data_IF_801881406864
#
_entry.id   IF_801881406864
#
_cell.length_a   1.000
_cell.length_b   1.000
_cell.length_c   1.000
_cell.angle_alpha   90.00
_cell.angle_beta   90.00
_cell.angle_gamma   90.00
#
_symmetry.space_group_name_H-M   'P 1'
#
loop_
_entity.id
_entity.type
_entity.pdbx_description
1 polymer ?
#
# COMPACT_ATOMS: atom_id res chain seq x y z
N UNK A 1 -53.26 -11.88 22.63
CA UNK A 1 -52.45 -10.34 22.07
C UNK A 1 -51.30 -10.39 22.16
N UNK A 2 -50.31 -10.33 21.20
CA UNK A 2 -49.30 -10.52 21.34
C UNK A 2 -48.09 -9.30 20.35
N UNK A 3 -47.59 -8.40 20.96
CA UNK A 3 -47.18 -6.90 19.96
C UNK A 3 -46.37 -7.91 18.84
N UNK A 4 -46.48 -6.78 17.98
CA UNK A 4 -45.35 -6.96 16.59
C UNK A 4 -44.19 -6.66 16.59
N UNK A 5 -43.22 -7.17 16.36
CA UNK A 5 -41.84 -6.81 15.72
C UNK A 5 -41.78 -5.78 15.47
N UNK A 6 -41.11 -4.90 16.23
CA UNK A 6 -40.70 -3.30 15.66
C UNK A 6 -39.33 -3.70 14.79
N UNK A 7 -39.83 -2.67 13.27
CA UNK A 7 -39.06 -2.46 12.24
C UNK A 7 -37.67 -2.44 12.32
N UNK A 8 -36.81 -3.16 11.96
CA UNK A 8 -35.54 -2.89 11.80
C UNK A 8 -35.04 -1.06 11.43
N UNK A 9 -34.49 -0.81 11.89
CA UNK A 9 -33.62 0.35 11.16
C UNK A 9 -32.96 0.13 9.79
N UNK A 10 -33.50 0.94 8.85
CA UNK A 10 -32.92 0.42 7.36
C UNK A 10 -31.05 0.66 7.36
N UNK A 11 -30.90 -0.31 7.05
CA UNK A 11 -29.83 -0.29 6.70
C UNK A 11 -28.87 0.29 5.91
N UNK A 12 -27.85 1.41 6.32
CA UNK A 12 -26.87 1.75 5.14
C UNK A 12 -26.69 1.21 4.01
N UNK A 13 -27.30 1.24 2.70
CA UNK A 13 -27.20 0.51 1.77
C UNK A 13 -25.99 1.35 0.62
N UNK A 14 -24.71 0.70 0.22
CA UNK A 14 -24.03 1.00 -0.57
C UNK A 14 -24.82 2.16 -1.38
N UNK A 15 -24.79 3.22 -1.66
CA UNK A 15 -25.66 3.78 -2.96
C UNK A 15 -25.52 3.22 -4.24
N UNK A 16 -26.70 3.16 -5.30
CA UNK A 16 -26.21 2.20 -6.35
C UNK A 16 -25.69 2.60 -7.37
N UNK A 17 -25.49 1.80 -8.50
CA UNK A 17 -24.60 2.24 -9.37
C UNK A 17 -24.53 3.38 -10.69
N UNK A 18 -23.25 4.35 -10.76
CA UNK A 18 -23.40 4.80 -12.19
C UNK A 18 -21.48 5.35 -11.53
N UNK A 19 -20.31 4.29 -11.55
CA UNK A 19 -19.18 4.72 -10.61
C UNK A 19 -18.36 4.30 -11.42
N UNK A 20 -17.53 4.70 -12.33
CA UNK A 20 -16.23 4.22 -13.16
C UNK A 20 -14.73 3.78 -12.04
N UNK A 21 -14.06 2.41 -12.13
CA UNK A 21 -13.84 1.75 -11.15
C UNK A 21 -12.22 2.66 -10.83
N UNK A 22 -11.90 3.16 -10.07
CA UNK A 22 -11.00 4.11 -9.88
C UNK A 22 -10.12 3.81 -8.38
N UNK A 23 -10.92 2.95 -7.40
CA UNK A 23 -9.90 2.79 -6.54
C UNK A 23 -9.45 1.03 -6.54
N UNK A 24 -9.74 0.64 -7.55
CA UNK A 24 -9.46 -0.76 -8.27
C UNK A 24 -7.74 -0.52 -9.03
N UNK A 25 -6.53 -0.61 -8.61
CA UNK A 25 -5.63 0.11 -8.97
C UNK A 25 -4.65 -1.02 -10.47
N UNK A 26 -5.80 -1.70 -10.94
CA UNK A 26 -5.83 -2.57 -12.14
C UNK A 26 -6.49 -2.36 -13.36
N UNK A 27 -7.09 -1.80 -14.08
CA UNK A 27 -7.68 -1.54 -15.07
C UNK A 27 -7.56 -0.37 -15.79
N UNK A 28 -7.42 0.77 -15.02
CA UNK A 28 -6.90 2.26 -15.95
C UNK A 28 -5.53 1.99 -15.74
N UNK A 29 -4.59 2.21 -14.47
CA UNK A 29 -3.28 2.42 -14.93
C UNK A 29 -2.41 1.61 -15.53
N UNK A 30 -3.58 0.43 -16.63
CA UNK A 30 -2.83 -0.39 -17.48
C UNK A 30 -2.94 -0.28 -18.85
N UNK A 31 -3.93 1.01 -19.29
CA UNK A 31 -3.89 1.43 -20.64
C UNK A 31 -2.98 2.63 -20.87
N UNK A 32 -2.45 3.58 -19.61
CA UNK A 32 -1.66 5.08 -19.54
C UNK A 32 0.01 4.13 -19.83
N UNK A 33 0.15 3.01 -19.08
CA UNK A 33 1.51 2.14 -19.29
C UNK A 33 1.62 1.34 -20.52
N UNK A 34 0.61 1.59 -21.65
CA UNK A 34 0.87 0.63 -22.73
C UNK A 34 1.26 1.93 -23.78
N UNK A 35 0.87 3.26 -23.63
CA UNK A 35 0.79 4.18 -24.43
C UNK A 35 2.30 5.07 -24.29
N UNK A 36 3.24 4.75 -23.21
CA UNK A 36 4.64 5.49 -22.97
C UNK A 36 4.92 4.36 -23.47
N UNK A 37 5.21 3.14 -23.91
CA UNK A 37 6.26 2.33 -24.37
C UNK A 37 6.65 2.14 -25.92
N UNK A 38 6.22 3.07 -26.82
CA UNK A 38 5.62 3.25 -28.48
C UNK A 38 6.63 4.36 -28.66
N UNK A 39 7.63 4.56 -28.38
CA UNK A 39 8.62 5.44 -28.95
C UNK A 39 9.45 4.54 -29.84
N UNK A 40 9.72 5.17 -31.17
CA UNK A 40 10.23 4.09 -32.23
C UNK A 40 11.85 4.30 -32.64
N UNK A 41 12.32 3.63 -33.36
CA UNK A 41 12.75 4.10 -34.53
C UNK A 41 12.79 3.54 -35.65
N UNK A 42 12.81 3.90 -36.68
CA UNK A 42 13.63 3.71 -38.17
C UNK A 42 12.94 3.13 -39.26
N UNK A 43 12.65 3.69 -40.28
CA UNK A 43 13.18 3.82 -41.60
C UNK A 43 12.51 2.83 -43.00
N UNK A 44 11.78 3.29 -43.86
CA UNK A 44 11.68 3.67 -45.12
C UNK A 44 11.30 2.64 -46.07
N UNK A 45 10.56 3.03 -46.54
CA UNK A 45 9.80 2.77 -48.17
C UNK A 45 9.41 1.41 -48.61
N UNK A 46 7.89 1.22 -48.98
CA UNK A 46 7.43 1.69 -50.21
C UNK A 46 5.81 1.04 -50.68
N UNK A 47 5.40 2.20 -51.62
CA UNK A 47 4.35 1.63 -52.33
C UNK A 47 2.60 1.00 -52.11
N UNK A 48 2.12 2.22 -52.95
CA UNK A 48 1.07 1.75 -53.92
C UNK A 48 -0.41 1.43 -52.80
N UNK A 49 -1.39 2.40 -52.98
CA UNK A 49 -2.74 2.35 -52.71
C UNK A 49 -3.40 2.07 -54.60
N UNK A 50 -4.72 2.78 -54.58
CA UNK A 50 -5.89 2.45 -53.95
C UNK A 50 -7.32 1.91 -54.23
N UNK A 51 -7.70 1.69 -53.69
CA UNK A 51 -9.26 1.97 -53.59
C UNK A 51 -10.58 1.21 -52.76
N UNK A 52 -11.14 1.81 -52.22
CA UNK A 52 -12.25 3.27 -52.12
C UNK A 52 -13.22 3.26 -50.98
N UNK A 53 -13.78 4.06 -50.84
CA UNK A 53 -15.25 5.12 -50.65
C UNK A 53 -15.69 4.79 -49.04
N UNK A 54 -15.75 5.31 -48.43
CA UNK A 54 -16.42 6.71 -48.03
C UNK A 54 -16.61 7.34 -46.64
N UNK A 55 -17.36 8.65 -46.62
CA UNK A 55 -16.49 9.63 -45.88
C UNK A 55 -17.63 9.83 -44.91
N UNK A 56 -17.46 10.44 -43.54
CA UNK A 56 -18.29 11.80 -43.05
C UNK A 56 -17.35 11.80 -41.63
N UNK A 57 -16.87 12.77 -42.19
CA UNK A 57 -16.48 14.28 -40.95
C UNK A 57 -16.48 14.06 -39.93
N UNK A 58 -14.85 14.56 -39.56
CA UNK A 58 -14.53 14.34 -38.01
C UNK A 58 -13.11 15.45 -38.00
N UNK A 59 -13.81 16.58 -38.60
CA UNK A 59 -12.41 17.72 -38.40
C UNK A 59 -12.89 18.80 -37.33
N UNK A 60 -12.44 18.54 -35.76
CA UNK A 60 -12.34 19.80 -35.37
C UNK A 60 -11.21 19.67 -33.73
N UNK A 61 -10.82 18.77 -33.66
CA UNK A 61 -10.07 18.25 -32.59
C UNK A 61 -8.25 18.10 -33.21
N UNK A 62 -7.88 17.89 -34.43
CA UNK A 62 -6.89 18.05 -34.45
C UNK A 62 -6.42 19.43 -34.66
N UNK A 63 -6.87 20.66 -35.56
CA UNK A 63 -6.29 21.59 -35.45
C UNK A 63 -5.77 22.39 -34.11
N UNK A 64 -7.14 22.24 -32.73
CA UNK A 64 -6.61 22.31 -31.43
C UNK A 64 -5.70 22.12 -31.25
N UNK A 65 -5.00 20.71 -31.23
CA UNK A 65 -4.25 20.25 -30.84
C UNK A 65 -2.22 20.56 -31.65
N UNK A 66 -2.37 21.20 -32.33
CA UNK A 66 -1.46 21.60 -33.24
C UNK A 66 -1.06 23.31 -32.94
N UNK A 67 -2.12 24.04 -32.64
CA UNK A 67 -1.99 24.94 -32.15
C UNK A 67 -0.90 25.55 -30.83
N UNK A 68 -1.90 23.85 -30.25
CA UNK A 68 -1.18 23.87 -28.35
C UNK A 68 0.54 23.55 -28.44
N UNK A 69 0.66 22.86 -29.20
CA UNK A 69 2.08 21.73 -29.40
C UNK A 69 3.24 22.93 -30.02
N UNK A 70 2.28 24.29 -30.83
CA UNK A 70 3.38 25.61 -31.35
C UNK A 70 3.72 26.15 -30.43
N UNK A 71 3.09 26.65 -29.40
CA UNK A 71 2.94 27.80 -28.34
C UNK A 71 4.17 26.79 -27.05
N UNK A 72 3.83 25.80 -27.05
CA UNK A 72 5.28 24.78 -26.17
C UNK A 72 6.72 24.64 -26.63
N UNK A 73 7.11 24.56 -27.59
CA UNK A 73 8.07 24.88 -28.18
C UNK A 73 9.00 26.55 -28.91
N UNK A 74 8.55 27.43 -27.98
CA UNK A 74 9.35 28.33 -28.11
C UNK A 74 9.85 28.74 -26.73
N UNK A 75 9.74 28.25 -25.59
CA UNK A 75 10.36 28.24 -24.48
C UNK A 75 11.31 27.00 -24.14
N UNK A 76 12.69 27.23 -24.85
CA UNK A 76 13.28 26.45 -24.67
C UNK A 76 15.03 26.84 -25.07
N UNK A 77 15.43 28.02 -24.18
CA UNK A 77 16.13 29.21 -24.10
C UNK A 77 16.64 29.47 -22.72
N UNK A 78 17.67 28.87 -22.27
CA UNK A 78 18.18 29.65 -20.80
C UNK A 78 17.73 29.20 -19.87
N UNK A 79 18.58 27.54 -19.23
CA UNK A 79 18.82 27.04 -17.53
C UNK A 79 19.64 28.49 -16.69
N UNK A 80 18.81 28.97 -15.57
CA UNK A 80 19.90 29.37 -14.66
C UNK A 80 19.85 28.88 -13.56
N UNK A 81 20.88 28.96 -12.97
CA UNK A 81 21.73 27.55 -12.06
C UNK A 81 20.94 28.45 -10.92
N UNK A 82 20.29 28.73 -10.52
CA UNK A 82 19.80 29.03 -9.26
C UNK A 82 17.88 29.25 -8.91
N UNK A 83 17.68 28.18 -9.20
CA UNK A 83 16.18 28.37 -8.08
C UNK A 83 15.94 27.09 -7.57
N UNK A 84 15.58 27.15 -6.10
CA UNK A 84 15.37 26.16 -5.11
C UNK A 84 14.12 25.25 -5.50
N UNK A 85 14.16 24.00 -5.27
CA UNK A 85 13.22 23.10 -5.36
C UNK A 85 11.97 23.39 -4.42
N UNK A 86 10.46 24.08 -5.24
CA UNK A 86 9.73 24.70 -4.67
C UNK A 86 8.70 23.01 -4.12
N UNK A 87 8.61 22.84 -2.82
CA UNK A 87 7.62 21.85 -2.08
C UNK A 87 6.53 21.78 -3.26
N UNK A 88 6.35 20.31 -3.31
CA UNK A 88 4.70 20.34 -3.78
C UNK A 88 3.35 20.98 -3.41
N UNK A 89 3.48 21.44 -1.93
CA UNK A 89 2.78 22.51 -1.48
C UNK A 89 2.37 23.66 -2.05
N UNK A 90 3.96 24.47 -1.65
CA UNK A 90 4.24 25.32 -2.98
C UNK A 90 3.74 25.79 -3.67
N UNK A 91 3.78 24.73 -4.71
CA UNK A 91 3.68 25.00 -5.84
C UNK A 91 1.73 25.14 -6.50
N UNK A 92 1.05 24.59 -5.81
CA UNK A 92 -0.79 24.42 -6.11
C UNK A 92 -0.93 25.42 -5.15
N UNK A 93 -0.03 26.12 -4.32
CA UNK A 93 -0.64 27.35 -3.58
C UNK A 93 -0.99 28.57 -4.31
N UNK A 94 -0.51 28.53 -5.63
CA UNK A 94 -0.22 29.74 -5.77
C UNK A 94 -1.33 30.05 -7.34
N UNK A 95 -2.29 29.10 -7.38
CA UNK A 95 -3.69 29.09 -7.53
C UNK A 95 -4.82 29.32 -6.55
N UNK A 96 -5.20 30.83 -6.15
CA UNK A 96 -6.33 31.05 -5.59
C UNK A 96 -5.85 31.24 -4.03
N UNK A 97 -5.78 32.19 -3.94
CA UNK A 97 -5.51 32.58 -2.32
C UNK A 97 -6.23 34.34 -2.32
N UNK A 98 -7.58 34.06 -1.97
CA UNK A 98 -8.23 34.46 -0.95
C UNK A 98 -8.10 34.09 0.90
N UNK A 99 -7.08 35.13 1.41
CA UNK A 99 -6.67 35.34 2.22
C UNK A 99 -7.47 34.83 3.82
N UNK A 100 -7.70 33.52 4.17
CA UNK A 100 -7.85 32.98 5.63
C UNK A 100 -7.25 32.09 5.85
N UNK A 101 -5.88 31.86 6.36
CA UNK A 101 -5.11 30.28 6.93
C UNK A 101 -4.21 31.07 7.93
N UNK A 102 -5.18 30.15 9.16
CA UNK A 102 -4.13 30.43 10.11
C UNK A 102 -3.39 29.05 10.15
N UNK A 103 -2.46 29.65 9.68
CA UNK A 103 -1.28 28.67 10.26
C UNK A 103 -0.83 27.95 11.63
N UNK A 104 -1.57 27.07 11.74
CA UNK A 104 -1.59 25.86 13.13
C UNK A 104 -0.48 25.56 13.10
N UNK A 105 0.57 26.72 14.01
CA UNK A 105 2.49 26.36 14.56
C UNK A 105 2.19 24.74 15.47
N UNK A 106 1.90 24.03 15.48
CA UNK A 106 2.05 22.81 15.80
C UNK A 106 2.99 22.35 15.27
N UNK A 107 4.08 21.38 16.38
CA UNK A 107 5.05 20.15 16.08
C UNK A 107 4.33 18.96 16.48
N UNK A 108 5.44 17.73 15.90
CA UNK A 108 5.26 16.42 16.51
C UNK A 108 6.09 16.44 17.40
N UNK A 109 5.22 15.71 18.94
CA UNK A 109 6.03 14.82 19.93
C UNK A 109 7.59 14.52 20.13
N UNK A 110 8.44 14.87 20.28
CA UNK A 110 9.98 13.61 20.57
C UNK A 110 9.36 12.61 20.75
N UNK A 111 9.79 11.74 20.00
CA UNK A 111 10.20 10.15 20.08
C UNK A 111 11.58 9.62 20.76
N UNK A 112 10.91 8.42 21.97
CA UNK A 112 12.30 8.31 22.68
C UNK A 112 13.56 7.51 21.66
N UNK A 113 14.49 8.18 21.91
CA UNK A 113 15.89 7.37 21.14
C UNK A 113 15.75 6.17 21.22
N UNK A 114 15.45 5.08 20.26
CA UNK A 114 15.73 3.99 20.70
C UNK A 114 17.28 4.11 19.92
N UNK A 115 18.07 3.07 21.20
CA UNK A 115 19.60 3.42 20.89
C UNK A 115 19.91 2.89 19.13
N UNK A 116 20.49 3.97 18.84
CA UNK A 116 21.23 3.51 17.14
C UNK A 116 21.64 2.60 17.37
N UNK A 117 20.98 0.91 16.79
CA UNK A 117 22.40 0.13 16.52
C UNK A 117 23.04 0.47 15.80
N UNK A 118 24.53 0.49 16.39
CA UNK A 118 25.87 1.17 15.63
C UNK A 118 25.29 0.82 14.79
N UNK A 119 25.94 1.39 14.12
CA UNK A 119 25.88 1.64 11.94
C UNK A 119 26.92 0.40 12.02
N UNK A 120 26.39 -0.78 11.55
CA UNK A 120 26.67 -2.23 10.92
C UNK A 120 27.05 -1.59 9.62
N UNK A 121 28.29 -1.07 9.41
CA UNK A 121 29.32 -0.89 8.62
C UNK A 121 28.55 -1.04 7.60
N UNK A 122 28.49 -0.81 6.42
CA UNK A 122 28.13 -0.53 4.74
C UNK A 122 29.19 -1.95 4.36
N UNK A 123 28.93 -3.17 4.99
CA UNK A 123 29.79 -4.04 4.69
C UNK A 123 29.48 -5.46 3.59
N UNK A 124 28.58 -5.04 3.44
CA UNK A 124 27.67 -5.59 2.23
C UNK A 124 27.56 -5.38 0.41
N UNK A 125 28.66 -4.54 0.33
CA UNK A 125 28.92 -3.71 -0.92
C UNK A 125 31.05 -4.12 -1.26
N UNK A 126 30.75 -4.93 -2.31
CA UNK A 126 32.08 -5.68 -2.43
C UNK A 126 32.70 -6.54 -1.69
N UNK A 127 32.44 -7.68 -2.38
CA UNK A 127 33.44 -8.80 -2.75
C UNK A 127 32.53 -10.09 -3.42
N UNK A 128 33.14 -10.26 -4.67
CA UNK A 128 32.66 -10.94 -5.40
C UNK A 128 32.82 -12.64 -4.81
N UNK A 129 31.73 -12.93 -4.59
CA UNK A 129 31.63 -14.73 -3.57
C UNK A 129 30.59 -14.50 -3.07
N UNK A 130 30.19 -16.32 -3.07
CA UNK A 130 28.74 -16.32 -2.36
C UNK A 130 29.37 -16.73 -0.88
N UNK A 131 29.13 -16.08 0.10
CA UNK A 131 28.92 -15.83 1.62
C UNK A 131 28.15 -16.86 2.05
N UNK A 132 28.41 -18.13 3.03
CA UNK A 132 27.76 -18.19 3.34
C UNK A 132 27.40 -18.51 4.91
N UNK A 133 26.22 -18.91 5.33
CA UNK A 133 26.02 -18.56 6.88
C UNK A 133 27.14 -19.62 8.16
N UNK A 134 27.59 -18.59 9.09
CA UNK A 134 28.60 -19.24 9.94
C UNK A 134 27.64 -20.76 10.62
N UNK A 135 28.88 -21.84 10.37
CA UNK A 135 27.55 -22.79 11.03
C UNK A 135 27.52 -22.44 12.47
N UNK A 136 27.16 -21.25 13.47
CA UNK A 136 27.57 -21.58 14.62
C UNK A 136 26.41 -19.99 15.04
N UNK A 137 25.39 -20.04 14.43
CA UNK A 137 24.38 -19.30 14.49
C UNK A 137 23.15 -19.10 15.86
N UNK A 138 23.36 -18.23 16.71
CA UNK A 138 22.23 -18.66 17.73
C UNK A 138 20.68 -19.21 17.22
N UNK A 139 20.99 -20.03 18.28
CA UNK A 139 18.89 -20.58 17.92
C UNK A 139 17.84 -19.60 18.04
N UNK A 140 18.21 -18.32 18.60
CA UNK A 140 16.98 -17.66 18.71
C UNK A 140 17.39 -16.52 17.07
N UNK A 141 17.95 -16.08 16.21
CA UNK A 141 18.39 -15.89 15.30
C UNK A 141 17.87 -16.84 14.16
N UNK A 142 17.81 -18.07 14.27
CA UNK A 142 17.67 -19.35 12.93
C UNK A 142 16.01 -19.13 13.20
N UNK A 143 15.42 -18.71 14.66
CA UNK A 143 13.79 -18.96 14.86
C UNK A 143 13.47 -17.88 13.99
N UNK A 144 14.17 -16.88 14.08
CA UNK A 144 13.47 -15.26 13.86
C UNK A 144 13.63 -15.21 11.96
N UNK A 145 14.82 -16.26 11.45
CA UNK A 145 15.13 -16.02 10.06
C UNK A 145 13.41 -17.11 9.51
N UNK A 146 13.42 -18.22 10.53
CA UNK A 146 12.76 -19.11 10.53
C UNK A 146 10.87 -18.28 10.12
N UNK A 147 10.85 -17.70 11.06
CA UNK A 147 9.44 -16.57 11.71
C UNK A 147 9.24 -16.55 9.95
N UNK A 148 10.11 -15.22 9.20
CA UNK A 148 10.46 -14.58 8.48
C UNK A 148 10.39 -15.25 7.32
N UNK A 149 10.83 -16.34 6.88
CA UNK A 149 10.65 -17.43 5.95
C UNK A 149 9.53 -17.88 5.88
N UNK A 150 8.47 -18.28 6.95
CA UNK A 150 7.32 -18.85 6.78
C UNK A 150 6.57 -17.88 6.37
N UNK A 151 6.51 -16.46 6.80
CA UNK A 151 5.90 -15.26 6.50
C UNK A 151 5.66 -15.12 4.69
N UNK A 152 7.29 -14.87 4.74
CA UNK A 152 7.41 -14.64 2.97
C UNK A 152 7.09 -16.10 2.38
N UNK A 153 6.92 -16.56 2.50
CA UNK A 153 6.53 -18.21 2.21
C UNK A 153 4.98 -18.44 2.16
N UNK A 154 4.14 -17.95 3.09
CA UNK A 154 2.96 -18.53 2.93
C UNK A 154 2.15 -18.77 2.04
N UNK A 155 2.32 -18.03 0.60
CA UNK A 155 0.94 -18.24 -0.50
C UNK A 155 1.67 -19.42 -1.17
N UNK A 156 2.72 -19.83 -1.04
CA UNK A 156 3.27 -20.59 -2.00
C UNK A 156 3.05 -22.19 -0.84
N UNK A 157 3.46 -21.88 0.09
CA UNK A 157 3.20 -23.33 1.22
C UNK A 157 1.72 -23.39 1.45
N UNK A 158 0.53 -22.58 1.76
CA UNK A 158 -0.74 -22.89 1.62
C UNK A 158 -1.49 -23.23 0.40
N UNK A 159 -0.84 -23.02 -1.11
CA UNK A 159 -1.39 -23.13 -2.40
C UNK A 159 -1.30 -24.61 -2.42
N UNK A 160 0.33 -25.06 -2.16
CA UNK A 160 1.02 -26.36 -2.19
C UNK A 160 0.67 -27.38 -1.95
N UNK A 161 0.23 -27.17 -0.44
CA UNK A 161 -0.57 -27.79 0.22
C UNK A 161 -1.60 -28.31 -0.13
N UNK A 162 -2.94 -27.12 -0.65
CA UNK A 162 -3.97 -27.43 -1.18
C UNK A 162 -4.01 -28.55 -2.39
N UNK A 163 -3.14 -27.82 -3.73
CA UNK A 163 -2.88 -29.33 -4.32
C UNK A 163 -2.49 -30.21 -4.09
N UNK A 164 -1.52 -30.48 -2.65
CA UNK A 164 -0.97 -31.91 -2.53
C UNK A 164 -2.45 -32.72 -1.98
N UNK A 165 -3.83 -31.51 -1.24
CA UNK A 165 -4.61 -32.45 -0.68
C UNK A 165 -5.65 -33.00 -1.88
N UNK A 166 -5.75 -31.68 -2.96
CA UNK A 166 -6.54 -32.33 -3.93
C UNK A 166 -5.70 -33.52 -4.76
N UNK A 167 -4.43 -33.82 -4.73
CA UNK A 167 -4.28 -35.20 -5.93
C UNK A 167 -4.67 -36.35 -4.58
N UNK A 168 -5.01 -36.53 -3.18
CA UNK A 168 -6.10 -37.46 -2.94
C UNK A 168 -7.28 -37.45 -3.18
N UNK A 169 -7.74 -38.43 -4.14
CA UNK A 169 -9.51 -38.58 -4.12
C UNK A 169 -10.52 -38.56 -3.11
N UNK A 170 -9.43 -39.29 -2.03
CA UNK A 170 -10.53 -39.32 -0.53
C UNK A 170 -10.70 -38.01 -0.14
N UNK A 171 -9.91 -37.13 -0.03
CA UNK A 171 -10.43 -35.63 0.09
C UNK A 171 -11.08 -34.84 -0.43
N UNK A 172 -11.55 -35.75 -1.77
CA UNK A 172 -12.61 -34.47 -2.48
C UNK A 172 -14.39 -34.50 -1.66
N UNK A 173 -14.53 -35.12 -1.17
CA UNK A 173 -15.96 -34.78 -1.05
C UNK A 173 -15.17 -33.95 0.17
N UNK A 174 -14.63 -33.43 0.65
CA UNK A 174 -14.25 -32.17 2.21
C UNK A 174 -13.83 -30.78 0.75
N UNK A 175 -13.15 -31.34 0.23
CA UNK A 175 -12.34 -30.49 -0.92
C UNK A 175 -13.99 -29.50 -1.79
N UNK A 176 -14.64 -30.62 -1.99
CA UNK A 176 -15.50 -30.08 -3.22
C UNK A 176 -16.59 -29.29 -2.37
N UNK A 177 -16.98 -29.46 -0.95
CA UNK A 177 -17.60 -28.48 -0.04
C UNK A 177 -17.09 -27.41 0.19
N UNK A 178 -15.70 -27.67 0.74
CA UNK A 178 -14.74 -25.75 0.58
C UNK A 178 -14.94 -25.24 -0.31
N UNK A 179 -14.34 -25.68 -1.72
CA UNK A 179 -14.44 -24.54 -3.02
C UNK A 179 -16.14 -24.43 -3.17
N UNK A 180 -17.02 -24.95 -2.67
CA UNK A 180 -18.47 -24.61 -3.00
C UNK A 180 -18.45 -23.02 -1.70
N UNK A 181 -18.22 -23.26 -0.45
CA UNK A 181 -18.40 -22.75 0.26
C UNK A 181 -17.09 -21.47 -0.11
N UNK A 182 -15.77 -21.42 -0.62
CA UNK A 182 -15.09 -20.48 -0.94
C UNK A 182 -15.43 -19.79 -1.94
N UNK A 183 -16.44 -20.10 -3.11
CA UNK A 183 -17.09 -19.39 -4.31
C UNK A 183 -18.17 -18.31 -3.77
N UNK A 184 -19.08 -18.98 -2.57
CA UNK A 184 -20.11 -18.30 -2.13
C UNK A 184 -19.90 -17.31 -0.92
N UNK A 185 -18.53 -17.44 -0.23
CA UNK A 185 -18.31 -16.73 0.52
C UNK A 185 -17.87 -14.99 0.53
N UNK A 186 -18.47 -14.31 1.19
CA UNK A 186 -18.18 -12.59 1.19
C UNK A 186 -17.46 -12.33 2.09
N UNK A 187 -16.81 -13.48 3.04
CA UNK A 187 -16.47 -13.17 4.61
C UNK A 187 -15.03 -11.68 4.34
N UNK A 188 -14.45 -11.99 2.81
CA UNK A 188 -13.04 -11.21 3.07
C UNK A 188 -13.63 -9.85 2.26
N UNK A 189 -15.09 -9.29 2.32
CA UNK A 189 -15.65 -8.07 1.95
C UNK A 189 -16.34 -7.42 2.65
N UNK A 190 -17.38 -8.67 3.61
CA UNK A 190 -18.73 -8.53 4.57
C UNK A 190 -18.27 -7.02 5.45
N UNK A 191 -17.25 -7.26 6.00
CA UNK A 191 -16.55 -6.10 7.47
C UNK A 191 -17.05 -6.87 8.82
N UNK A 192 -17.53 -8.06 8.98
CA UNK A 192 -17.66 -8.40 10.20
C UNK A 192 -16.41 -9.29 10.63
N UNK A 193 -15.23 -9.42 9.98
CA UNK A 193 -14.10 -10.04 11.23
C UNK A 193 -14.19 -11.56 11.23
N UNK A 194 -15.02 -12.27 11.29
CA UNK A 194 -15.73 -13.04 11.83
C UNK A 194 -14.45 -14.21 11.97
N UNK A 195 -14.17 -14.28 10.88
CA UNK A 195 -12.45 -15.47 11.01
C UNK A 195 -11.48 -14.98 11.83
N UNK A 196 -11.53 -13.75 12.36
CA UNK A 196 -10.31 -13.03 13.05
C UNK A 196 -9.97 -13.72 13.84
N UNK A 197 -8.69 -13.75 14.70
CA UNK A 197 -7.98 -14.93 15.68
C UNK A 197 -7.30 -14.12 16.24
N UNK A 198 -7.85 -13.16 17.64
CA UNK A 198 -6.22 -12.81 18.35
C UNK A 198 -5.61 -14.02 18.59
N UNK A 199 -5.72 -14.90 18.60
CA UNK A 199 -4.93 -15.91 19.61
C UNK A 199 -3.67 -16.18 18.42
N UNK A 200 -4.56 -16.26 17.38
CA UNK A 200 -3.28 -16.18 16.12
C UNK A 200 -2.44 -14.89 15.49
N UNK A 201 -3.09 -13.96 15.87
CA UNK A 201 -2.76 -12.56 15.76
C UNK A 201 -1.14 -12.45 17.21
N UNK A 202 -1.66 -12.93 18.35
CA UNK A 202 -0.69 -13.03 19.13
C UNK A 202 0.05 -13.95 19.77
N UNK A 203 0.54 -14.78 18.10
CA UNK A 203 1.58 -15.96 18.44
C UNK A 203 3.03 -15.69 18.42
N UNK A 204 3.62 -16.56 19.40
CA UNK A 204 4.85 -15.83 19.54
C UNK A 204 5.77 -16.07 18.65
N UNK A 205 5.29 -16.74 17.62
CA UNK A 205 5.87 -16.38 15.86
C UNK A 205 6.18 -14.90 15.65
N UNK A 206 5.09 -14.00 16.05
CA UNK A 206 5.18 -12.14 15.50
C UNK A 206 6.00 -11.67 16.46
N UNK A 207 6.40 -12.10 17.74
CA UNK A 207 7.69 -12.18 18.55
C UNK A 207 8.65 -12.11 17.84
N UNK A 208 9.09 -13.13 17.16
CA UNK A 208 10.24 -13.86 16.20
C UNK A 208 10.34 -12.80 15.32
N UNK A 209 9.14 -12.76 14.35
CA UNK A 209 9.31 -12.04 12.70
C UNK A 209 9.92 -10.29 13.40
N UNK A 210 9.06 -9.80 14.02
CA UNK A 210 9.17 -8.42 14.24
C UNK A 210 10.52 -8.44 15.36
N UNK A 211 11.29 -9.44 16.15
CA UNK A 211 12.75 -9.09 16.45
C UNK A 211 13.53 -9.52 15.15
N UNK A 212 13.40 -10.08 13.79
CA UNK A 212 14.24 -10.29 13.13
C UNK A 212 14.69 -8.79 12.25
N UNK A 213 13.85 -7.74 11.96
CA UNK A 213 14.25 -6.37 11.65
C UNK A 213 13.55 -5.40 12.43
N UNK A 214 14.50 -5.37 14.12
CA UNK A 214 13.91 -4.50 15.10
C UNK A 214 12.85 -3.99 15.05
N UNK A 215 11.93 -4.37 14.67
CA UNK A 215 10.37 -3.36 14.29
C UNK A 215 10.08 -2.54 15.76
N UNK A 216 9.35 -1.68 15.73
CA UNK A 216 8.69 -0.44 16.34
C UNK A 216 7.28 0.09 15.81
N UNK A 217 6.64 0.38 16.97
CA UNK A 217 5.24 1.07 16.21
C UNK A 217 5.24 2.08 17.36
N UNK A 218 5.06 3.46 16.97
CA UNK A 218 5.35 4.67 17.64
C UNK A 218 3.60 5.35 17.57
N UNK A 219 3.45 5.99 18.46
CA UNK A 219 2.04 6.65 18.80
C UNK A 219 2.58 7.12 18.72
N UNK A 220 1.74 8.81 17.87
CA UNK A 220 2.16 9.96 18.20
C UNK A 220 0.90 11.25 18.88
N UNK A 221 -0.22 10.33 18.78
CA UNK A 221 -1.38 11.42 18.78
C UNK A 221 -2.30 9.82 19.50
N UNK A 222 -3.77 10.80 19.89
CA UNK A 222 -4.53 9.42 20.62
C UNK A 222 -5.69 9.93 19.19
N UNK A 223 -6.28 8.62 19.10
CA UNK A 223 -7.42 8.10 18.26
C UNK A 223 -8.68 7.91 19.33
N UNK A 224 -9.45 8.69 19.49
CA UNK A 224 -10.85 8.56 20.33
C UNK A 224 -11.59 7.68 19.42
N UNK A 225 -12.16 6.70 20.33
CA UNK A 225 -12.93 5.73 19.87
C UNK A 225 -14.41 6.20 19.32
N UNK A 226 -15.14 7.09 19.37
CA UNK A 226 -16.32 8.04 18.79
C UNK A 226 -15.67 7.89 17.21
N UNK A 227 -14.68 7.41 16.49
CA UNK A 227 -14.10 8.18 15.47
C UNK A 227 -14.11 6.35 14.30
N UNK A 228 -13.85 6.97 13.39
CA UNK A 228 -13.78 6.16 12.00
C UNK A 228 -12.22 6.76 11.78
N UNK A 229 -11.30 5.78 11.05
CA UNK A 229 -10.05 5.94 10.99
C UNK A 229 -9.71 5.14 9.16
N UNK A 230 -9.13 5.61 8.68
CA UNK A 230 -8.01 5.02 7.09
C UNK A 230 -6.75 5.70 7.74
N UNK A 231 -6.16 4.36 7.86
CA UNK A 231 -4.46 4.96 8.10
C UNK A 231 -3.94 4.39 6.67
N UNK A 232 -3.46 5.43 6.28
CA UNK A 232 -2.40 5.15 4.77
C UNK A 232 -1.33 5.14 4.97
N UNK A 233 -0.74 3.92 5.21
CA UNK A 233 0.65 3.60 5.31
C UNK A 233 1.51 3.27 4.26
N UNK A 234 2.75 4.23 4.49
CA UNK A 234 3.38 4.54 3.37
C UNK A 234 5.64 4.18 3.72
N UNK A 235 6.02 3.94 3.10
CA UNK A 235 6.13 3.34 1.75
C UNK A 235 5.65 1.95 1.71
N UNK A 236 4.52 1.50 0.82
CA UNK A 236 4.88 -0.05 0.56
C UNK A 236 5.93 -0.84 0.51
N UNK A 237 6.90 -0.59 0.47
CA UNK A 237 8.34 -1.44 0.58
C UNK A 237 7.60 -2.62 -0.55
N UNK A 238 8.58 -3.66 -0.72
CA UNK A 238 8.41 -4.60 -1.73
C UNK A 238 7.39 -5.62 -1.06
N UNK A 239 6.97 -6.14 0.00
CA UNK A 239 6.08 -6.67 0.53
C UNK A 239 5.21 -5.99 2.19
N UNK A 240 5.91 -4.95 2.80
CA UNK A 240 5.21 -4.08 3.64
C UNK A 240 5.23 -4.94 4.97
N UNK A 241 6.44 -5.44 5.16
CA UNK A 241 6.61 -6.01 6.02
C UNK A 241 6.26 -5.42 7.69
N UNK A 242 6.52 -4.23 7.78
CA UNK A 242 6.09 -3.30 8.70
C UNK A 242 4.46 -2.93 8.95
N UNK A 243 3.92 -3.04 7.48
CA UNK A 243 2.20 -2.64 7.90
C UNK A 243 1.80 -4.26 8.46
N UNK A 244 2.09 -5.67 8.09
CA UNK A 244 1.67 -6.54 8.55
C UNK A 244 2.53 -6.88 9.61
N UNK A 245 3.07 -6.45 10.19
CA UNK A 245 3.64 -6.84 11.60
C UNK A 245 2.87 -5.65 12.96
N UNK A 246 2.94 -4.61 11.91
CA UNK A 246 1.78 -3.60 12.90
C UNK A 246 0.59 -3.59 13.35
N UNK A 247 -0.08 -4.12 11.80
CA UNK A 247 -1.65 -3.49 12.21
C UNK A 247 -2.15 -5.23 11.59
N UNK A 248 -1.53 -6.07 11.04
CA UNK A 248 -1.78 -7.73 10.63
C UNK A 248 -1.70 -8.58 11.71
N UNK A 249 -0.88 -8.11 13.12
CA UNK A 249 -0.13 -9.08 14.33
C UNK A 249 -0.87 -7.98 15.68
N UNK A 250 -0.50 -8.65 16.62
CA UNK A 250 -0.11 -8.14 17.83
C UNK A 250 1.05 -7.84 18.36
N UNK A 251 2.04 -8.60 17.44
CA UNK A 251 3.23 -8.15 18.08
C UNK A 251 4.16 -6.99 18.14
N UNK A 252 3.96 -5.78 18.10
CA UNK A 252 4.08 -4.04 17.55
C UNK A 252 3.09 -3.47 18.68
N UNK A 253 2.15 -4.04 19.41
CA UNK A 253 1.30 -3.47 20.47
C UNK A 253 0.22 -2.10 19.86
N UNK A 254 -0.32 -3.27 18.92
CA UNK A 254 -1.02 -1.63 18.65
C UNK A 254 -2.48 -1.36 19.61
N UNK A 255 -3.13 -2.60 19.63
CA UNK A 255 -3.96 -3.04 20.48
C UNK A 255 -3.89 -1.99 21.93
N UNK A 256 -2.64 -2.30 22.75
CA UNK A 256 -2.23 -1.38 23.93
C UNK A 256 -2.01 0.26 23.36
N UNK A 257 -1.22 0.28 22.28
CA UNK A 257 -1.48 1.46 22.37
C UNK A 257 -2.31 2.48 21.64
N UNK A 258 -3.84 1.56 21.25
CA UNK A 258 -4.94 2.46 20.75
C UNK A 258 -6.11 1.15 21.16
N UNK A 259 -6.28 1.66 22.43
CA UNK A 259 -7.39 0.41 23.04
C UNK A 259 -9.01 1.21 22.64
N UNK A 260 -9.63 0.35 22.28
CA UNK A 260 -10.59 0.24 21.50
C UNK A 260 -11.15 0.30 19.90
N UNK A 261 -9.35 1.06 19.49
CA UNK A 261 -9.78 0.61 18.04
C UNK A 261 -9.44 -0.39 17.49
N UNK A 262 -10.09 -0.89 16.83
CA UNK A 262 -10.43 -2.52 15.87
C UNK A 262 -9.63 -2.05 14.69
N UNK A 263 -8.57 -2.46 13.92
CA UNK A 263 -7.84 -2.04 12.89
C UNK A 263 -7.67 -2.93 11.95
N UNK A 264 -8.15 -3.18 11.05
CA UNK A 264 -7.87 -3.91 9.52
C UNK A 264 -7.15 -3.54 8.80
N UNK A 265 -5.76 -4.23 8.46
CA UNK A 265 -4.68 -4.60 7.11
C UNK A 265 -5.71 -4.58 6.17
N UNK A 266 -5.91 -4.06 5.08
CA UNK A 266 -6.22 -4.28 3.58
C UNK A 266 -5.03 -4.47 2.67
N UNK A 267 -5.27 -5.78 2.03
CA UNK A 267 -4.97 -6.03 0.67
C UNK A 267 -6.03 -6.71 -0.49
N UNK A 268 -5.15 -7.21 -1.50
CA UNK A 268 -5.95 -7.60 -3.01
C UNK A 268 -6.60 -8.23 -2.33
N UNK A 269 -7.55 -8.21 -3.60
CA UNK A 269 -8.85 -8.91 -3.47
C UNK A 269 -8.63 -10.54 -3.77
N UNK A 270 -8.04 -10.67 -4.78
CA UNK A 270 -7.09 -11.66 -5.05
C UNK A 270 -6.87 -12.61 -4.38
N UNK A 271 -6.44 -12.49 -2.88
CA UNK A 271 -6.04 -12.75 -2.21
C UNK A 271 -6.80 -13.87 -1.57
N UNK A 272 -8.10 -13.35 -1.20
CA UNK A 272 -9.50 -13.83 -0.82
C UNK A 272 -9.90 -14.77 -1.49
N UNK A 273 -9.04 -15.55 -2.92
CA UNK A 273 -9.66 -16.53 -3.32
C UNK A 273 -8.60 -17.34 -3.57
N UNK A 274 -8.00 -17.38 -2.87
CA UNK A 274 -6.32 -18.87 -2.60
C UNK A 274 -7.07 -19.35 -1.57
N UNK A 275 -6.90 -20.88 -2.13
CA UNK A 275 -7.47 -22.15 -0.80
C UNK A 275 -6.82 -21.84 -0.12
N UNK A 276 -6.88 -21.95 1.05
CA UNK A 276 -6.21 -21.72 2.41
C UNK A 276 -5.40 -20.65 2.78
N UNK A 277 -4.93 -19.88 1.72
CA UNK A 277 -3.88 -18.66 2.43
C UNK A 277 -5.29 -17.47 2.53
N UNK A 278 -6.32 -17.47 1.76
CA UNK A 278 -7.54 -16.66 2.52
C UNK A 278 -7.43 -17.26 3.80
N UNK A 279 -8.00 -18.36 4.48
CA UNK A 279 -8.23 -18.69 5.62
C UNK A 279 -7.43 -18.36 6.67
N UNK A 280 -6.28 -18.53 5.63
CA UNK A 280 -4.55 -17.92 7.22
C UNK A 280 -4.42 -16.38 7.18
N UNK A 281 -5.00 -15.71 6.13
CA UNK A 281 -4.77 -14.02 6.04
C UNK A 281 -6.29 -13.10 6.58
N UNK A 282 -7.34 -14.28 6.29
CA UNK A 282 -8.39 -14.03 7.39
C UNK A 282 -8.74 -14.42 9.11
N UNK A 283 -7.96 -15.25 9.32
CA UNK A 283 -7.79 -15.44 10.64
C UNK A 283 -6.85 -14.51 11.31
N UNK A 284 -5.43 -13.44 10.45
CA UNK A 284 -5.01 -12.12 10.92
C UNK A 284 -6.14 -11.08 10.79
N UNK A 285 -7.54 -11.45 10.27
CA UNK A 285 -8.06 -10.10 10.85
C UNK A 285 -8.17 -9.09 9.06
N UNK A 286 -7.18 -9.53 8.21
CA UNK A 286 -7.23 -8.69 7.19
C UNK A 286 -8.50 -8.89 6.17
N UNK A 287 -8.73 -7.83 5.42
CA UNK A 287 -9.98 -8.23 4.60
C UNK A 287 -9.12 -7.44 2.91
N UNK A 288 -10.49 -7.11 2.23
CA UNK A 288 -10.12 -6.84 0.60
C UNK A 288 -10.10 -5.16 0.53
N UNK A 289 -8.95 -4.63 -0.07
CA UNK A 289 -9.00 -3.28 -0.07
C UNK A 289 -10.09 -2.33 -0.57
N UNK A 290 -10.92 -3.38 -1.35
CA UNK A 290 -12.18 -3.03 -2.16
C UNK A 290 -13.01 -1.63 -1.58
N UNK A 291 -13.66 -1.03 -2.40
CA UNK A 291 -14.84 0.11 -1.92
C UNK A 291 -15.50 -0.04 -0.94
N UNK A 292 -16.43 -1.43 -1.41
CA UNK A 292 -17.20 -2.50 -0.79
C UNK A 292 -16.96 -2.78 0.59
N UNK A 293 -15.53 -3.66 0.61
CA UNK A 293 -15.15 -3.60 2.14
C UNK A 293 -14.26 -2.63 3.10
N UNK A 294 -13.84 -1.49 2.42
CA UNK A 294 -13.61 -0.36 2.99
C UNK A 294 -14.72 0.02 4.09
N UNK A 295 -15.82 0.19 2.92
CA UNK A 295 -17.36 0.57 3.26
C UNK A 295 -17.79 -0.12 4.91
N UNK A 296 -18.07 -1.25 4.05
CA UNK A 296 -18.60 -2.10 5.40
C UNK A 296 -17.94 -2.36 6.56
N UNK A 297 -16.96 -2.09 6.41
CA UNK A 297 -15.71 -2.31 8.07
C UNK A 297 -15.74 -0.76 8.63
N UNK A 298 -15.98 -0.17 7.77
CA UNK A 298 -16.35 1.53 8.67
C UNK A 298 -18.14 1.98 8.55
N UNK A 299 -18.74 1.14 8.03
CA UNK A 299 -20.43 1.72 8.42
C UNK A 299 -21.00 0.40 9.61
N UNK A 300 -19.90 -0.83 9.66
CA UNK A 300 -20.44 -1.68 10.89
C UNK A 300 -19.44 -2.06 12.21
N UNK A 301 -19.75 -2.74 12.56
CA UNK A 301 -19.47 -2.95 13.94
C UNK A 301 -18.80 -1.89 15.03
N UNK A 302 -17.45 -2.27 15.80
CA UNK A 302 -17.83 -1.00 16.89
C UNK A 302 -18.74 -1.45 17.92
N UNK A 303 -18.78 -0.57 19.14
CA UNK A 303 -19.69 -0.75 20.35
C UNK A 303 -21.00 -0.53 19.93
N UNK A 304 -21.75 0.61 18.86
CA UNK A 304 -22.36 1.13 18.56
C UNK A 304 -23.18 0.34 17.08
N UNK A 305 -22.14 -0.56 16.52
CA UNK A 305 -22.69 -1.19 15.18
C UNK A 305 -22.81 -0.07 13.98
N UNK A 306 -21.68 0.65 14.45
CA UNK A 306 -22.01 2.17 13.10
C UNK A 306 -20.77 2.54 12.86
N UNK A 307 -19.65 1.80 13.12
CA UNK A 307 -18.18 2.01 12.54
C UNK A 307 -17.60 2.56 13.46
N UNK A 308 -17.73 3.39 14.22
CA UNK A 308 -16.99 3.72 15.13
C UNK A 308 -16.06 3.18 16.35
N UNK A 309 -15.19 3.36 16.81
CA UNK A 309 -13.52 2.35 16.93
C UNK A 309 -13.24 1.59 15.90
N UNK A 310 -13.76 1.65 14.52
CA UNK A 310 -12.53 0.68 13.38
C UNK A 310 -11.77 1.31 12.88
N UNK A 311 -10.77 1.17 12.57
CA UNK A 311 -9.77 1.66 11.69
C UNK A 311 -9.32 0.62 10.59
N UNK A 312 -9.07 0.94 9.24
CA UNK A 312 -8.54 0.38 8.08
C UNK A 312 -7.62 0.69 8.11
N UNK A 313 -6.38 0.11 7.52
CA UNK A 313 -4.78 0.37 7.01
C UNK A 313 -4.94 -0.14 5.83
N UNK A 314 -4.37 0.85 5.06
CA UNK A 314 -4.28 0.87 3.79
C UNK A 314 -2.84 1.31 3.22
N UNK A 315 -1.92 0.36 2.60
CA UNK A 315 -1.04 0.38 1.76
C UNK A 315 -1.05 1.07 0.48
N UNK A 316 -0.77 2.30 0.48
CA UNK A 316 -1.61 3.41 -0.21
C UNK A 316 -0.58 3.36 -1.59
N UNK A 317 0.42 3.39 -2.03
CA UNK A 317 1.46 3.25 -3.35
C UNK A 317 1.39 1.96 -3.85
N UNK A 318 0.84 0.89 -3.35
CA UNK A 318 0.64 -0.92 -4.27
C UNK A 318 1.24 -1.03 -4.92
N UNK A 319 1.37 -1.32 -5.64
CA UNK A 319 2.51 -2.46 -6.49
C UNK A 319 3.40 -1.76 -6.96
N UNK A 320 2.84 -0.33 -7.73
CA UNK A 320 3.39 0.51 -8.58
C UNK A 320 4.78 0.75 -7.48
N UNK A 321 4.73 1.29 -6.96
CA UNK A 321 5.21 1.82 -5.69
C UNK A 321 6.54 0.69 -5.08
N UNK A 322 6.25 -0.73 -5.29
CA UNK A 322 6.86 -1.68 -4.94
C UNK A 322 7.85 -2.08 -5.91
N UNK A 323 7.69 -1.28 -7.07
CA UNK A 323 8.79 -1.55 -7.87
C UNK A 323 9.75 -0.35 -7.85
N UNK A 324 9.59 0.45 -7.52
CA UNK A 324 9.82 1.62 -7.01
C UNK A 324 11.20 1.83 -5.77
N UNK A 325 11.08 0.88 -4.80
CA UNK A 325 11.35 0.45 -3.80
C UNK A 325 13.09 0.24 -4.04
N UNK A 326 13.53 1.64 -3.01
CA UNK A 326 15.03 1.64 -3.37
C UNK A 326 15.37 2.07 -1.46
N UNK A 327 16.20 1.26 -1.28
CA UNK A 327 17.06 1.44 -0.06
C UNK A 327 17.47 3.13 0.00
N UNK A 328 17.78 3.51 1.46
CA UNK A 328 17.59 4.72 1.69
C UNK A 328 17.23 5.91 0.74
N UNK A 329 15.98 5.90 0.06
CA UNK A 329 15.19 6.47 0.10
C UNK A 329 13.56 6.39 0.18
N UNK A 330 12.90 7.35 0.14
CA UNK A 330 11.44 7.35 0.01
C UNK A 330 10.98 8.06 -0.76
N UNK A 331 10.40 7.29 -1.62
CA UNK A 331 9.66 7.93 -2.91
C UNK A 331 8.10 7.09 -3.07
N UNK A 332 7.03 7.95 -2.86
CA UNK A 332 5.45 7.65 -2.88
C UNK A 332 4.78 8.03 -3.77
N UNK A 333 3.90 6.87 -4.44
CA UNK A 333 3.19 7.07 -5.19
C UNK A 333 1.75 8.12 -4.53
N UNK A 334 1.70 9.21 -4.73
CA UNK A 334 0.88 9.76 -3.87
C UNK A 334 0.00 10.65 -4.23
N UNK A 335 0.37 11.56 -5.79
CA UNK A 335 -0.13 12.36 -6.40
C UNK A 335 -1.56 12.14 -6.92
N UNK A 336 -1.84 11.12 -7.33
CA UNK A 336 -2.72 10.39 -8.39
C UNK A 336 -3.54 9.67 -7.25
N UNK A 337 -2.95 9.55 -5.97
CA UNK A 337 -3.84 8.10 -5.27
C UNK A 337 -4.76 9.21 -4.43
N UNK A 338 -6.12 9.42 -5.28
CA UNK A 338 -6.91 9.98 -4.00
C UNK A 338 -8.76 9.38 -3.79
N UNK A 339 -8.34 8.08 -4.15
CA UNK A 339 -9.19 6.65 -3.97
C UNK A 339 -9.69 6.47 -2.67
N UNK A 340 -8.59 6.70 -1.66
CA UNK A 340 -8.65 6.58 -0.58
C UNK A 340 -9.38 7.60 0.72
N UNK A 341 -8.59 9.10 -0.36
CA UNK A 341 -9.56 10.42 0.50
C UNK A 341 -11.03 10.36 0.32
N UNK A 342 -11.46 9.77 -1.16
CA UNK A 342 -12.61 9.43 -1.32
C UNK A 342 -13.49 8.46 -0.38
N UNK A 343 -13.21 7.74 -0.30
CA UNK A 343 -13.82 7.01 0.92
C UNK A 343 -13.81 7.73 2.27
N UNK A 344 -12.88 8.39 2.64
CA UNK A 344 -12.74 8.86 3.78
C UNK A 344 -13.42 10.04 4.46
N UNK A 345 -14.26 10.65 2.73
CA UNK A 345 -15.24 11.65 2.59
C UNK A 345 -16.62 10.96 2.42
N UNK A 346 -16.90 10.07 1.98
CA UNK A 346 -18.09 9.01 2.04
C UNK A 346 -18.06 8.16 3.48
N UNK A 347 -17.58 8.08 3.92
CA UNK A 347 -17.09 7.22 5.61
C UNK A 347 -17.39 8.22 6.57
N UNK A 348 -17.05 9.39 6.63
CA UNK A 348 -16.47 10.10 7.68
C UNK A 348 -15.82 9.91 8.40
N UNK A 349 -14.37 9.08 8.21
CA UNK A 349 -13.50 8.61 8.77
C UNK A 349 -12.42 9.54 8.70
N UNK A 350 -11.56 9.91 9.41
CA UNK A 350 -10.45 10.76 9.62
C UNK A 350 -9.28 10.29 8.92
N UNK A 351 -8.48 10.80 8.01
CA UNK A 351 -7.68 10.35 7.61
C UNK A 351 -6.55 9.99 8.31
N UNK A 352 -5.62 9.03 8.44
CA UNK A 352 -4.24 9.12 9.89
C UNK A 352 -3.17 8.75 8.68
N UNK A 353 -2.19 9.81 8.63
CA UNK A 353 -0.71 9.22 7.94
C UNK A 353 0.37 8.14 9.14
N UNK A 354 0.84 7.70 8.01
CA UNK A 354 1.76 6.61 8.86
C UNK A 354 2.75 6.12 7.77
N UNK A 355 3.77 6.41 8.73
CA UNK A 355 5.48 6.37 7.63
C UNK A 355 6.17 5.09 8.53
N UNK A 356 6.66 4.01 7.57
CA UNK A 356 7.62 3.32 7.93
C UNK A 356 9.05 3.24 7.74
N UNK A 357 9.28 3.93 8.08
CA UNK A 357 10.81 4.51 8.22
C UNK A 357 11.97 2.93 8.47
N UNK A 358 12.61 3.04 7.05
CA UNK A 358 13.46 1.81 6.91
C UNK A 358 12.86 0.37 6.16
N UNK A 359 11.66 0.54 5.83
CA UNK A 359 10.60 -0.06 4.61
C UNK A 359 11.04 -1.03 3.55
N UNK A 360 11.55 0.23 3.08
CA UNK A 360 12.73 -0.14 1.87
C UNK A 360 14.22 -0.53 1.87
N UNK A 361 14.40 -0.49 2.84
CA UNK A 361 15.74 -0.83 3.02
C UNK A 361 15.35 -2.26 3.60
N UNK A 362 14.78 -2.90 3.76
CA UNK A 362 14.59 -4.61 4.14
C UNK A 362 14.94 -5.35 2.40
N UNK A 363 15.13 -4.72 1.49
CA UNK A 363 15.57 -5.65 0.27
C UNK A 363 16.31 -4.65 -0.82
N UNK A 364 17.57 -5.36 -1.35
CA UNK A 364 17.78 -5.05 -2.42
C UNK A 364 16.86 -4.95 -3.87
N UNK A 365 16.35 -3.91 -4.36
CA UNK A 365 15.09 -4.37 -5.86
C UNK A 365 16.43 -3.86 -6.70
N UNK A 366 16.62 -5.67 -7.85
CA UNK A 366 17.24 -5.09 -8.82
C UNK A 366 16.61 -4.19 -9.67
N UNK A 367 17.79 -3.10 -10.29
CA UNK A 367 17.28 -1.69 -11.24
C UNK A 367 16.79 -2.22 -12.23
N UNK A 368 15.58 -1.80 -12.84
CA UNK A 368 14.84 -1.86 -13.74
C UNK A 368 16.25 -1.35 -14.88
N UNK A 369 17.11 -1.00 -14.76
CA UNK A 369 17.94 -0.33 -15.74
C UNK A 369 19.28 -1.28 -15.71
N UNK A 370 19.31 -1.71 -14.59
CA UNK A 370 20.69 -3.06 -15.13
C UNK A 370 20.03 -4.39 -15.61
N UNK A 371 18.57 -4.88 -15.54
CA UNK A 371 18.17 -6.10 -15.94
C UNK A 371 16.78 -5.93 -16.99
N UNK A 372 16.58 -5.53 -17.92
CA UNK A 372 15.48 -4.93 -18.56
C UNK A 372 15.03 -6.16 -18.86
N UNK A 373 15.39 -7.47 -18.96
CA UNK A 373 14.64 -8.45 -19.38
C UNK A 373 14.00 -9.25 -18.37
N UNK A 374 14.40 -9.09 -16.97
CA UNK A 374 14.04 -9.37 -15.69
C UNK A 374 12.98 -8.74 -15.21
N UNK A 375 12.72 -7.14 -15.59
CA UNK A 375 11.83 -6.16 -15.36
C UNK A 375 10.75 -6.71 -16.14
N UNK A 376 11.00 -7.01 -17.96
CA UNK A 376 9.95 -6.92 -18.62
C UNK A 376 9.27 -8.93 -18.30
N UNK A 377 9.78 -9.65 -17.84
CA UNK A 377 9.43 -10.82 -16.93
C UNK A 377 8.09 -10.33 -15.94
N UNK A 378 8.95 -9.43 -14.90
CA UNK A 378 8.12 -9.01 -13.76
C UNK A 378 6.83 -8.22 -14.17
N UNK A 379 7.01 -7.52 -15.02
CA UNK A 379 5.63 -6.71 -15.89
C UNK A 379 4.77 -7.33 -16.45
N UNK A 380 5.25 -8.55 -17.15
CA UNK A 380 4.14 -9.42 -17.54
C UNK A 380 3.58 -10.70 -16.61
N UNK A 381 4.40 -10.93 -15.25
CA UNK A 381 3.44 -11.22 -13.87
C UNK A 381 2.57 -10.58 -13.38
N UNK A 382 3.02 -9.41 -13.56
CA UNK A 382 1.80 -8.53 -13.16
C UNK A 382 0.62 -7.98 -14.05
N UNK A 383 1.04 -7.95 -14.96
CA UNK A 383 0.07 -7.85 -16.20
C UNK A 383 -1.15 -8.47 -16.08
N UNK A 384 -0.74 -10.64 -15.92
CA UNK A 384 -1.53 -11.75 -15.86
C UNK A 384 -1.99 -12.32 -14.57
N UNK A 385 -1.03 -11.84 -13.44
CA UNK A 385 -1.70 -12.36 -12.11
C UNK A 385 -2.00 -11.12 -11.15
N UNK A 386 -1.78 -10.10 -11.41
CA UNK A 386 -2.46 -8.28 -10.80
C UNK A 386 -1.17 -8.86 -9.54
N UNK A 387 -0.37 -9.56 -9.51
CA UNK A 387 1.17 -9.48 -8.00
C UNK A 387 2.27 -9.85 -9.06
N UNK A 388 3.22 -9.29 -8.54
CA UNK A 388 4.57 -9.31 -8.96
C UNK A 388 5.44 -10.77 -7.98
N UNK A 389 5.75 -11.19 -8.60
CA UNK A 389 7.31 -11.87 -7.88
C UNK A 389 8.49 -11.14 -8.39
N UNK A 390 8.28 -10.37 -7.05
CA UNK A 390 9.66 -9.53 -7.08
C UNK A 390 11.33 -9.97 -7.36
N UNK A 391 11.89 -10.04 -8.41
CA UNK A 391 13.43 -10.34 -8.58
C UNK A 391 13.99 -9.63 -7.63
N UNK A 392 13.49 -10.25 -6.28
CA UNK A 392 14.41 -9.99 -4.52
C UNK A 392 16.09 -10.72 -5.15
N UNK A 393 16.91 -8.95 -4.85
CA UNK A 393 17.72 -9.27 -4.06
C UNK A 393 17.90 -9.55 -2.76
N UNK A 394 17.34 -10.76 -1.91
CA UNK A 394 17.84 -10.94 -0.73
C UNK A 394 18.91 -11.92 -0.22
N UNK A 395 18.62 -12.20 1.30
CA UNK A 395 19.34 -13.24 1.27
C UNK A 395 18.78 -14.76 1.10
N UNK A 396 19.72 -15.73 0.72
CA UNK A 396 19.66 -17.19 0.63
C UNK A 396 18.98 -17.55 2.00
N UNK A 397 18.54 -19.00 2.09
CA UNK A 397 18.20 -19.71 3.34
C UNK A 397 19.70 -19.79 3.87
N UNK A 398 20.43 -20.58 2.74
CA UNK A 398 21.64 -20.97 3.14
C UNK A 398 22.67 -19.65 2.85
N UNK A 399 22.77 -18.76 1.91
CA UNK A 399 24.18 -18.04 1.43
C UNK A 399 23.39 -16.37 1.62
N UNK A 400 24.71 -15.56 1.81
CA UNK A 400 23.82 -13.82 2.13
C UNK A 400 23.53 -12.89 0.58
N UNK A 401 23.75 -13.57 -0.07
CA UNK A 401 23.98 -13.10 -1.81
C UNK A 401 22.59 -13.13 -2.71
N UNK A 402 21.86 -14.54 -2.72
CA UNK A 402 20.95 -14.50 -3.30
C UNK A 402 19.67 -15.34 -2.56
N UNK A 403 18.48 -14.56 -2.44
CA UNK A 403 17.12 -15.08 -2.11
C UNK A 403 16.40 -14.24 -1.61
N UNK A 404 14.90 -14.96 -1.30
CA UNK A 404 13.74 -14.19 -0.36
C UNK A 404 13.85 -13.60 1.03
N UNK A 405 14.89 -14.16 1.61
CA UNK A 405 15.23 -13.68 2.74
C UNK A 405 15.14 -12.03 2.79
N UNK A 406 14.62 -10.86 3.58
CA UNK A 406 14.80 -9.50 3.24
C UNK A 406 16.26 -9.21 4.81
N UNK A 407 17.07 -8.20 4.35
CA UNK A 407 17.60 -7.66 4.90
C UNK A 407 17.41 -7.65 6.95
N UNK A 408 17.81 -7.82 7.54
CA UNK A 408 17.51 -7.30 9.27
C UNK A 408 18.15 -5.90 9.70
N UNK A 409 17.37 -5.39 9.34
CA UNK A 409 17.53 -3.44 9.09
C UNK A 409 15.98 -3.01 10.30
N UNK A 410 16.48 -2.00 10.69
CA UNK A 410 15.27 -1.42 11.54
C UNK A 410 14.07 -1.14 11.13
N UNK A 411 13.18 -1.36 11.32
CA UNK A 411 11.86 -0.79 10.96
C UNK A 411 11.04 -0.04 12.09
N UNK A 412 10.68 1.26 11.58
CA UNK A 412 9.98 2.52 12.99
C UNK A 412 8.88 2.61 12.14
N UNK A 413 7.86 2.31 12.38
CA UNK A 413 6.33 2.81 12.35
C UNK A 413 5.81 3.77 12.88
N UNK A 414 5.53 5.05 12.52
CA UNK A 414 5.23 6.02 13.24
C UNK A 414 4.03 6.70 12.85
N UNK A 415 2.88 6.16 13.53
CA UNK A 415 1.58 6.96 13.51
C UNK A 415 1.10 8.72 13.66
N UNK A 416 0.99 9.51 12.43
CA UNK A 416 0.79 10.68 12.26
C UNK A 416 -0.68 11.12 13.38
N UNK A 417 -0.41 12.61 12.80
CA UNK A 417 -1.44 13.30 13.66
C UNK A 417 -3.05 13.10 12.55
N UNK A 418 -4.53 12.52 13.11
CA UNK A 418 -5.41 12.57 12.45
C UNK A 418 -5.99 13.53 12.28
N UNK A 419 -6.32 13.77 10.88
CA UNK A 419 -7.25 15.01 10.14
C UNK A 419 -8.32 14.42 9.76
N UNK A 420 -9.35 15.46 10.38
CA UNK A 420 -10.20 15.45 10.64
C UNK A 420 -11.05 15.66 9.73
N UNK A 421 -12.48 14.93 9.07
CA UNK A 421 -13.41 14.80 8.25
C UNK A 421 -14.73 15.34 9.06
N UNK A 422 -14.73 16.44 9.62
CA UNK A 422 -16.09 16.90 9.77
C UNK A 422 -17.11 15.92 9.81
N UNK A 423 -17.66 15.82 8.76
CA UNK A 423 -19.06 15.44 8.23
C UNK A 423 -18.74 14.23 6.89
N UNK A 424 -19.72 13.18 6.52
CA UNK A 424 -19.41 12.48 5.25
C UNK A 424 -20.59 13.52 4.09
N UNK A 425 -19.69 13.15 3.18
CA UNK A 425 -20.16 13.93 1.99
C UNK A 425 -20.96 13.01 1.19
N UNK A 426 -21.52 12.31 1.50
CA UNK A 426 -22.19 11.22 0.87
C UNK A 426 -21.67 10.50 -0.42
N UNK A 427 -22.49 10.11 -1.37
CA UNK A 427 -22.11 9.18 -2.64
C UNK A 427 -20.98 9.43 -3.35
N UNK A 428 -20.96 11.18 -3.32
CA UNK A 428 -20.23 11.47 -4.61
C UNK A 428 -19.31 12.70 -3.78
N UNK A 429 -18.78 12.99 -3.15
CA UNK A 429 -17.66 13.96 -2.99
C UNK A 429 -17.54 14.53 -3.89
N UNK A 430 -17.51 15.83 -3.87
CA UNK A 430 -16.86 16.90 -4.83
C UNK A 430 -15.41 16.73 -5.03
N UNK A 431 -14.40 17.02 -6.00
CA UNK A 431 -13.35 16.75 -6.77
C UNK A 431 -12.58 17.88 -5.53
N UNK A 432 -13.25 19.50 -5.65
CA UNK A 432 -12.50 20.47 -5.05
C UNK A 432 -12.54 19.84 -3.07
N UNK A 433 -13.11 18.88 -2.34
CA UNK A 433 -13.08 18.21 -1.48
C UNK A 433 -12.26 17.29 -1.67
N UNK A 434 -12.29 16.28 -2.49
CA UNK A 434 -10.96 15.50 -2.37
C UNK A 434 -10.18 15.60 -2.56
N UNK A 435 -9.83 17.10 -3.64
CA UNK A 435 -8.32 17.66 -3.80
C UNK A 435 -7.84 18.41 -2.22
N UNK A 436 -8.72 19.04 -2.11
CA UNK A 436 -8.13 19.88 -0.73
C UNK A 436 -7.79 18.88 0.68
N UNK A 437 -8.73 17.67 0.91
CA UNK A 437 -8.15 16.92 1.67
C UNK A 437 -6.96 16.08 1.67
N UNK A 438 -6.80 15.41 0.35
CA UNK A 438 -5.34 15.00 -0.27
C UNK A 438 -4.25 15.90 0.05
N UNK A 439 -4.76 17.07 -0.24
CA UNK A 439 -3.06 18.52 -0.42
C UNK A 439 -3.29 17.82 1.45
N UNK A 440 -4.21 18.24 2.10
CA UNK A 440 -3.96 18.21 3.78
C UNK A 440 -3.15 16.81 3.94
N UNK A 441 -3.30 15.99 3.55
CA UNK A 441 -2.98 14.99 3.36
C UNK A 441 -1.67 14.39 3.10
N UNK A 442 -1.12 15.47 2.30
CA UNK A 442 0.39 15.11 1.88
C UNK A 442 0.93 16.38 2.83
N UNK A 443 0.71 17.15 2.83
CA UNK A 443 1.37 18.14 4.15
C UNK A 443 1.54 17.77 5.35
N UNK A 444 0.63 16.63 5.98
CA UNK A 444 0.91 15.99 7.22
C UNK A 444 2.07 14.95 6.74
N UNK A 445 2.12 14.60 5.54
CA UNK A 445 3.05 13.21 5.50
C UNK A 445 4.30 14.04 5.63
N UNK A 446 4.39 15.26 4.69
CA UNK A 446 6.19 15.81 4.88
C UNK A 446 6.16 16.50 6.14
N UNK A 447 5.13 16.92 6.83
CA UNK A 447 5.60 17.05 8.30
C UNK A 447 6.12 16.01 9.21
N UNK A 448 5.63 14.96 9.04
CA UNK A 448 5.73 13.65 9.75
C UNK A 448 7.10 13.25 9.42
N UNK A 449 7.25 13.40 7.73
CA UNK A 449 8.53 13.10 7.74
C UNK A 449 9.71 14.06 8.15
N UNK A 450 9.53 15.69 7.77
CA UNK A 450 10.34 16.39 8.42
C UNK A 450 10.99 16.26 9.63
N UNK A 451 10.18 15.63 11.16
CA UNK A 451 10.03 15.34 11.93
C UNK A 451 10.39 14.07 12.26
N UNK A 452 10.88 13.49 11.97
CA UNK A 452 11.45 12.17 11.96
C UNK A 452 12.50 11.83 11.29
N UNK A 453 12.61 12.17 10.23
CA UNK A 453 13.63 11.59 9.05
C UNK A 453 15.50 11.67 9.47
N UNK A 454 15.71 12.54 10.47
CA UNK A 454 16.66 12.45 11.08
C UNK A 454 17.31 11.78 12.19
N UNK A 455 16.32 11.11 12.74
CA UNK A 455 15.85 10.35 13.79
C UNK A 455 15.93 8.61 13.11
N UNK A 456 15.24 8.38 12.35
CA UNK A 456 14.95 6.97 11.75
C UNK A 456 15.69 6.76 10.62
N UNK A 457 15.99 8.16 9.68
CA UNK A 457 16.25 7.74 7.88
C UNK A 457 17.95 9.04 8.28
N UNK A 458 18.58 8.45 9.16
CA UNK A 458 19.80 9.63 9.04
C UNK A 458 20.81 9.68 8.09
N UNK A 459 20.83 7.93 7.72
CA UNK A 459 21.61 7.08 6.36
C UNK A 459 20.80 7.52 5.04
N UNK A 460 19.59 8.05 5.48
CA UNK A 460 19.14 8.73 3.66
C UNK A 460 19.74 9.01 2.73
N UNK A 461 19.80 8.32 1.46
CA UNK A 461 20.65 8.59 -0.02
C UNK A 461 19.60 10.06 -0.49
N UNK A 462 18.51 10.18 -0.30
CA UNK A 462 17.41 11.37 -0.79
C UNK A 462 16.33 11.72 0.65
N UNK A 463 16.19 12.77 0.12
CA UNK A 463 14.84 13.52 0.79
C UNK A 463 13.60 12.49 0.22
N UNK A 464 12.31 13.26 0.62
CA UNK A 464 11.05 12.96 0.35
C UNK A 464 11.14 12.82 -0.80
N UNK A 465 10.27 12.20 -1.57
CA UNK A 465 9.75 12.59 -3.18
C UNK A 465 8.81 11.62 -3.20
N UNK A 466 7.58 13.05 -3.23
CA UNK A 466 6.41 12.41 -3.67
C UNK A 466 6.05 12.80 -5.60
N UNK A 467 5.22 11.51 -6.05
CA UNK A 467 4.84 11.53 -7.85
C UNK A 467 3.97 10.97 -7.70
N UNK A 468 3.30 11.05 -9.14
CA UNK A 468 1.98 10.76 -10.00
C UNK A 468 1.84 9.09 -10.47
#
# INVERSE_FOLDING_TARGET
MFPSLTSDPERPQLPDRDFESSISTSNADLDDLMLSTNGAPDGKLNGRAPSGTSNVTGESYAAAAAAAAAEANERDGKEDPNNGEKRYADAVADTDVDNTGRHDQWSYPELPITAHPKSIKTGSWRAGGIRFAPLRVPMRRRLQTAAVLFHCMSIATFVSAFWLICANPLAWPIIIIYLIHLALSTAGTNGNLTYRSEWVRSLKLWKLFTGYFPMKLHKTHELPTDRKYILGYHPHGIISHGAFAAFGTNALGFRELFPGITNTLLTLDSNFRLPFYRDYIMLHGLQSVSKESIWNLLSKGGPSNDGRGRAVTIVVGGARESLEAQPGSLRLILKSRKGFVKMALRTGADLVPVIGFGENDLYDQLSPKTHPLVHRIQMIFLKVFKFTVPALHGRGVLNYDVGLMPYRRPVNIVIGRPIRVDKAHGPQPGQQDIDELHERYVQEIEKLWDAYKDQFAADRKAELEIFA
#
